data_IF_282734105650
#
_entry.id   IF_282734105650
#
_cell.length_a   1.000
_cell.length_b   1.000
_cell.length_c   1.000
_cell.angle_alpha   90.00
_cell.angle_beta   90.00
_cell.angle_gamma   90.00
#
_symmetry.space_group_name_H-M   'P 1'
#
loop_
_entity.id
_entity.type
_entity.pdbx_description
1 polymer ?
#
# COMPACT_ATOMS: atom_id res chain seq x y z
N UNK A 1 7.89 13.54 12.14
CA UNK A 1 6.62 12.20 11.93
C UNK A 1 7.01 11.15 12.84
N UNK A 2 5.98 10.86 13.94
CA UNK A 2 6.29 9.51 14.56
C UNK A 2 5.65 8.81 13.61
N UNK A 3 6.47 7.73 13.39
CA UNK A 3 6.13 6.48 12.29
C UNK A 3 6.21 4.90 13.13
N UNK A 4 5.86 5.04 14.83
CA UNK A 4 6.08 3.99 15.52
C UNK A 4 4.52 2.99 14.90
N UNK A 5 4.84 1.91 14.73
CA UNK A 5 3.73 0.86 14.76
C UNK A 5 2.41 0.79 15.59
N UNK A 6 2.45 1.24 17.17
CA UNK A 6 1.22 2.10 17.67
C UNK A 6 0.80 2.88 17.21
N UNK A 7 1.76 4.05 17.05
CA UNK A 7 0.71 5.23 16.59
C UNK A 7 0.05 5.34 15.67
N UNK A 8 0.57 4.63 14.55
CA UNK A 8 0.04 4.54 13.23
C UNK A 8 -0.90 3.25 12.93
N UNK A 9 -0.89 1.97 13.97
CA UNK A 9 -1.96 1.25 14.19
C UNK A 9 -3.39 2.19 14.41
N UNK A 10 -3.46 2.66 15.85
CA UNK A 10 -4.38 3.17 16.17
C UNK A 10 -4.71 4.29 15.48
N UNK A 11 -4.17 5.10 14.67
CA UNK A 11 -4.87 6.14 13.82
C UNK A 11 -5.46 5.69 12.86
N UNK A 12 -5.18 4.23 12.15
CA UNK A 12 -5.85 3.92 11.18
C UNK A 12 -6.94 2.96 11.76
N UNK A 13 -6.90 2.83 13.21
CA UNK A 13 -8.02 2.33 13.98
C UNK A 13 -9.04 3.25 13.50
N UNK A 14 -8.86 4.50 13.99
CA UNK A 14 -9.72 5.55 14.21
C UNK A 14 -10.49 6.29 12.90
N UNK A 15 -10.23 5.70 11.67
CA UNK A 15 -10.11 6.73 10.36
C UNK A 15 -10.81 5.24 9.75
N UNK A 16 -10.79 3.90 10.28
CA UNK A 16 -11.30 2.87 9.39
C UNK A 16 -12.69 3.11 8.88
N UNK A 17 -13.90 3.73 9.68
CA UNK A 17 -15.15 3.61 9.55
C UNK A 17 -15.23 4.19 7.95
N UNK A 18 -14.62 5.22 8.10
CA UNK A 18 -14.91 6.09 6.78
C UNK A 18 -14.21 6.23 5.81
N UNK A 19 -13.04 5.41 5.86
CA UNK A 19 -11.60 5.13 4.96
C UNK A 19 -11.69 4.88 3.20
N UNK A 20 -12.40 3.75 3.17
CA UNK A 20 -12.76 3.67 1.90
C UNK A 20 -13.68 4.80 1.22
N UNK A 21 -14.58 5.19 1.80
CA UNK A 21 -15.58 6.42 1.11
C UNK A 21 -14.27 7.44 1.00
N UNK A 22 -13.45 7.55 1.72
CA UNK A 22 -12.78 9.32 1.50
C UNK A 22 -11.47 8.63 0.73
N UNK A 23 -10.91 7.81 0.59
CA UNK A 23 -10.19 7.19 -0.56
C UNK A 23 -10.68 7.35 -1.84
N UNK A 24 -12.46 6.74 -1.85
CA UNK A 24 -13.03 6.88 -3.12
C UNK A 24 -13.04 8.56 -3.69
N UNK A 25 -13.30 9.57 -2.61
CA UNK A 25 -13.75 10.76 -2.55
C UNK A 25 -12.37 11.62 -3.25
N UNK A 26 -11.29 11.43 -2.46
CA UNK A 26 -10.08 12.44 -2.59
C UNK A 26 -9.45 12.01 -3.68
N UNK A 27 -9.38 10.49 -4.26
CA UNK A 27 -8.48 9.99 -5.59
C UNK A 27 -9.98 10.31 -6.69
N UNK A 28 -11.19 10.59 -6.74
CA UNK A 28 -12.05 10.41 -7.49
C UNK A 28 -11.82 9.58 -8.10
N UNK A 29 -12.07 8.36 -7.62
CA UNK A 29 -12.21 6.91 -7.69
C UNK A 29 -11.04 6.05 -8.62
N UNK A 30 -10.14 6.99 -8.94
CA UNK A 30 -8.97 6.82 -9.14
C UNK A 30 -8.18 5.50 -8.91
N UNK A 31 -8.32 5.78 -7.42
CA UNK A 31 -7.36 4.40 -7.00
C UNK A 31 -7.25 3.36 -7.22
N UNK A 32 -8.94 2.71 -7.76
CA UNK A 32 -9.66 1.14 -8.26
C UNK A 32 -8.52 1.04 -9.11
N UNK A 33 -8.50 2.16 -10.60
CA UNK A 33 -7.88 1.41 -10.90
C UNK A 33 -6.09 1.90 -11.62
N UNK A 34 -5.91 2.45 -10.88
CA UNK A 34 -4.41 2.55 -9.98
C UNK A 34 -4.09 1.13 -9.44
N UNK A 35 -5.12 0.69 -7.97
CA UNK A 35 -4.59 -0.51 -7.65
C UNK A 35 -5.29 -1.68 -8.63
N UNK A 36 -5.88 -1.71 -9.47
CA UNK A 36 -5.38 -2.78 -10.68
C UNK A 36 -4.26 -3.06 -11.87
N UNK A 37 -3.98 -1.55 -11.89
CA UNK A 37 -2.67 -1.76 -12.81
C UNK A 37 -1.61 -2.66 -11.70
N UNK A 38 -1.89 -2.22 -10.53
CA UNK A 38 -0.13 -2.93 -10.06
C UNK A 38 -0.84 -4.45 -9.37
N UNK A 39 -1.76 -4.61 -9.53
CA UNK A 39 -2.51 -6.30 -9.45
C UNK A 39 -1.85 -6.79 -10.73
N UNK A 40 -1.88 -6.03 -11.90
CA UNK A 40 -2.03 -6.99 -13.09
C UNK A 40 -0.31 -7.02 -13.78
N UNK A 41 0.41 -6.37 -12.98
CA UNK A 41 1.69 -6.77 -12.71
C UNK A 41 2.27 -7.83 -12.28
N UNK A 42 2.09 -7.81 -11.12
CA UNK A 42 2.05 -9.61 -10.66
C UNK A 42 1.95 -10.96 -11.77
N UNK A 43 1.08 -10.57 -12.71
CA UNK A 43 0.55 -11.32 -13.57
C UNK A 43 0.33 -13.35 -12.63
N UNK A 44 -0.65 -12.48 -11.91
CA UNK A 44 -1.07 -13.70 -10.40
C UNK A 44 -1.78 -14.86 -11.46
N UNK A 45 -1.37 -16.34 -10.71
CA UNK A 45 -1.84 -17.04 -11.54
C UNK A 45 -3.07 -18.24 -10.42
N UNK A 46 -3.43 -18.76 -10.85
CA UNK A 46 -4.74 -19.43 -9.95
C UNK A 46 -3.43 -20.56 -9.17
N UNK A 47 -3.45 -20.75 -7.73
CA UNK A 47 -2.77 -20.91 -6.92
C UNK A 47 -1.27 -20.25 -6.68
N UNK A 48 -1.55 -19.47 -6.99
CA UNK A 48 -0.60 -18.66 -6.69
C UNK A 48 -0.45 -17.82 -4.66
N UNK A 49 0.57 -18.18 -4.36
CA UNK A 49 0.64 -17.73 -2.92
C UNK A 49 0.89 -16.07 -3.01
N UNK A 50 -0.09 -15.14 -2.57
CA UNK A 50 0.23 -13.49 -2.44
C UNK A 50 0.24 -12.75 -1.42
N UNK A 51 1.22 -12.07 -0.92
CA UNK A 51 1.18 -11.38 0.20
C UNK A 51 0.33 -9.58 -0.09
N UNK A 52 -0.23 -9.26 0.73
CA UNK A 52 -0.58 -7.76 0.43
C UNK A 52 -0.54 -7.28 1.78
N UNK A 53 0.77 -6.31 1.75
CA UNK A 53 1.08 -5.88 3.28
C UNK A 53 0.55 -3.89 3.30
N UNK A 54 0.36 -4.11 4.29
CA UNK A 54 -0.43 -3.11 4.49
C UNK A 54 -1.90 -2.91 3.77
N UNK A 55 -2.28 -4.23 4.19
CA UNK A 55 -3.91 -4.63 3.59
C UNK A 55 -5.35 -3.62 3.58
N UNK A 56 -5.14 -3.31 4.80
CA UNK A 56 -5.88 -2.13 5.25
C UNK A 56 -7.05 -2.52 5.07
N UNK A 57 -8.67 -1.90 4.08
CA UNK A 57 -9.96 -2.66 4.20
C UNK A 57 -9.78 -4.00 3.20
N UNK A 58 -8.47 -4.85 2.57
CA UNK A 58 -8.41 -5.17 1.25
C UNK A 58 -8.57 -4.95 -0.15
N UNK A 59 -8.83 -3.72 0.09
CA UNK A 59 -8.86 -3.02 -1.08
C UNK A 59 -7.97 -3.46 -2.45
N UNK A 60 -6.92 -3.90 -2.53
CA UNK A 60 -5.76 -4.28 -3.47
C UNK A 60 -5.80 -6.01 -3.16
N UNK A 61 -5.85 -6.93 -1.87
CA UNK A 61 -6.52 -8.06 -1.49
C UNK A 61 -7.57 -8.77 -2.43
N UNK A 62 -8.97 -8.21 -2.25
CA UNK A 62 -9.89 -8.63 -2.53
C UNK A 62 -9.94 -9.04 -4.48
N UNK A 63 -9.43 -8.09 -5.26
CA UNK A 63 -9.39 -8.21 -6.59
C UNK A 63 -8.01 -9.04 -6.84
N UNK A 64 -7.30 -9.69 -6.21
CA UNK A 64 -6.26 -10.59 -6.73
C UNK A 64 -6.85 -11.31 -6.34
N UNK A 65 -7.70 -11.83 -5.02
CA UNK A 65 -8.13 -12.98 -4.99
C UNK A 65 -9.14 -13.63 -5.27
N UNK A 66 -9.95 -12.39 -6.19
CA UNK A 66 -11.04 -13.09 -6.91
C UNK A 66 -10.54 -13.44 -8.45
N UNK A 67 -9.26 -12.74 -8.74
CA UNK A 67 -8.29 -13.63 -9.84
C UNK A 67 -7.50 -14.87 -9.96
N UNK A 68 -7.75 -15.21 -8.73
CA UNK A 68 -7.39 -16.39 -8.50
C UNK A 68 -5.78 -16.42 -7.23
N UNK A 69 -5.58 -15.86 -7.06
CA UNK A 69 -4.46 -15.96 -5.87
C UNK A 69 -4.99 -16.38 -5.02
N UNK A 70 -4.16 -16.82 -4.01
CA UNK A 70 -4.40 -17.33 -2.52
C UNK A 70 -3.64 -16.11 -2.02
N UNK A 71 -4.25 -15.05 -1.18
CA UNK A 71 -4.04 -13.86 -0.81
C UNK A 71 -4.05 -13.91 0.82
N UNK A 72 -2.60 -13.34 1.43
CA UNK A 72 -3.07 -13.09 2.37
C UNK A 72 -2.32 -11.74 3.16
N UNK A 73 -3.66 -11.23 3.43
CA UNK A 73 -3.15 -9.31 4.18
C UNK A 73 -2.51 -9.21 5.68
N UNK A 74 -1.53 -8.64 5.81
CA UNK A 74 -1.12 -7.80 6.94
C UNK A 74 -1.02 -7.04 7.14
N UNK A 75 -1.60 -6.41 8.32
CA UNK A 75 -1.81 -5.31 8.69
C UNK A 75 -2.14 -5.00 9.97
N UNK A 76 -1.23 -3.70 10.44
CA UNK A 76 -1.21 -3.94 11.74
C UNK A 76 -2.50 -3.36 12.64
N UNK A 77 -3.44 -2.11 12.16
CA UNK A 77 -4.24 -2.21 12.26
C UNK A 77 -5.64 -3.28 12.35
N UNK A 78 -6.55 -3.89 13.53
CA UNK A 78 -7.05 -4.83 13.92
C UNK A 78 -8.67 -4.18 13.44
N UNK A 79 -9.03 -2.91 12.97
CA UNK A 79 -10.22 -2.16 12.56
C UNK A 79 -10.13 -2.33 11.27
N UNK A 80 -8.89 -1.92 10.51
CA UNK A 80 -8.68 -2.49 8.88
C UNK A 80 -9.12 -3.62 8.70
N UNK A 81 -8.23 -4.95 9.45
CA UNK A 81 -8.47 -6.09 9.11
C UNK A 81 -9.89 -6.78 9.50
N UNK A 82 -10.60 -6.31 10.05
CA UNK A 82 -12.03 -6.70 10.37
C UNK A 82 -13.07 -6.14 9.37
N UNK A 83 -12.64 -4.99 8.71
CA UNK A 83 -13.35 -4.45 7.97
C UNK A 83 -12.79 -5.23 6.31
N UNK A 84 -11.48 -6.03 6.10
CA UNK A 84 -11.42 -6.57 5.41
C UNK A 84 -11.74 -8.06 4.68
N UNK A 85 -12.12 -8.97 6.15
CA UNK A 85 -12.38 -9.61 6.17
C UNK A 85 -14.26 -9.69 6.26
N UNK A 86 -15.29 -8.86 6.39
CA UNK A 86 -16.17 -8.29 6.11
C UNK A 86 -16.68 -8.28 4.57
N UNK A 87 -15.60 -7.43 3.82
CA UNK A 87 -16.19 -7.40 2.25
C UNK A 87 -15.22 -9.01 1.73
N UNK A 88 -14.73 -9.51 2.68
CA UNK A 88 -13.94 -11.30 1.82
C UNK A 88 -15.63 -11.84 2.12
N UNK A 89 -16.04 -11.84 3.28
CA UNK A 89 -17.48 -13.00 3.52
C UNK A 89 -18.87 -12.25 2.50
N UNK A 90 -19.16 -11.30 2.02
CA UNK A 90 -19.66 -10.59 1.20
C UNK A 90 -19.08 -10.94 -0.36
N UNK A 91 -17.92 -11.03 -0.24
CA UNK A 91 -17.83 -11.21 -1.97
C UNK A 91 -17.38 -12.87 -1.83
N UNK A 92 -17.64 -13.80 -1.30
CA UNK A 92 -17.21 -15.33 -0.76
C UNK A 92 -16.03 -15.74 -1.03
N UNK A 93 -15.10 -15.07 -0.63
CA UNK A 93 -13.46 -14.91 -0.76
C UNK A 93 -13.12 -15.59 0.32
N UNK A 94 -13.81 -16.07 0.97
CA UNK A 94 -13.01 -16.11 2.57
C UNK A 94 -12.03 -17.56 2.33
N UNK A 95 -12.31 -18.15 1.55
CA UNK A 95 -11.48 -19.38 1.06
C UNK A 95 -10.38 -19.17 0.17
N UNK A 96 -10.27 -18.16 -0.49
CA UNK A 96 -8.68 -17.20 -1.04
C UNK A 96 -8.09 -16.42 -0.19
N UNK A 97 -9.02 -15.49 0.75
CA UNK A 97 -8.12 -14.28 1.32
C UNK A 97 -8.39 -14.74 2.75
N UNK A 98 -7.12 -14.85 3.60
CA UNK A 98 -6.77 -14.72 4.62
C UNK A 98 -6.40 -13.28 5.72
N UNK A 99 -6.21 -13.31 6.87
CA UNK A 99 -5.51 -11.89 7.34
C UNK A 99 -4.63 -12.55 8.58
N UNK A 100 -3.41 -11.50 9.11
CA UNK A 100 -2.59 -11.62 10.44
C UNK A 100 -2.64 -10.65 10.15
N UNK A 101 -2.59 -10.03 11.90
CA UNK A 101 -2.00 -8.69 12.22
C UNK A 101 -0.62 -8.88 12.38
N UNK A 102 0.14 -7.83 12.20
CA UNK A 102 1.56 -8.20 12.63
C UNK A 102 2.19 -6.65 12.15
N UNK A 103 3.27 -6.26 12.36
CA UNK A 103 4.37 -5.16 11.86
C UNK A 103 4.94 -6.22 10.12
N UNK A 104 5.07 -4.87 9.22
CA UNK A 104 5.41 -5.48 8.40
C UNK A 104 7.32 -5.39 8.00
N UNK A 105 7.53 -4.74 9.50
CA UNK A 105 9.13 -4.30 9.39
C UNK A 105 9.80 -6.33 10.11
N UNK A 106 8.80 -7.33 10.56
CA UNK A 106 8.93 -8.68 11.20
C UNK A 106 7.60 -9.12 10.74
N UNK A 107 7.55 -10.07 9.97
CA UNK A 107 6.44 -10.22 9.80
C UNK A 107 6.41 -12.33 10.05
N UNK A 108 5.28 -12.83 10.50
CA UNK A 108 5.41 -13.93 10.99
C UNK A 108 5.74 -14.88 10.00
N UNK A 109 6.23 -14.93 8.79
CA UNK A 109 6.27 -15.75 8.05
C UNK A 109 7.38 -16.42 7.76
N UNK A 110 7.55 -17.44 6.71
CA UNK A 110 8.79 -18.23 7.11
C UNK A 110 9.29 -17.85 5.69
N UNK A 111 10.92 -18.04 5.74
CA UNK A 111 11.45 -17.27 4.00
C UNK A 111 10.66 -17.96 2.86
N UNK A 112 10.62 -17.48 1.37
CA UNK A 112 10.32 -17.43 0.11
C UNK A 112 8.93 -18.64 0.21
N UNK A 113 7.68 -17.62 1.30
CA UNK A 113 6.51 -18.33 1.30
C UNK A 113 6.10 -17.70 0.64
N UNK A 114 5.96 -16.54 -0.17
CA UNK A 114 4.92 -16.07 -1.59
C UNK A 114 6.07 -15.83 -2.60
N UNK A 115 5.11 -16.38 -3.80
CA UNK A 115 5.65 -16.32 -5.39
C UNK A 115 5.46 -14.79 -5.52
N UNK A 116 4.14 -13.70 -4.75
CA UNK A 116 4.68 -12.50 -5.26
C UNK A 116 4.23 -11.67 -4.19
N UNK A 117 4.42 -10.35 -3.95
CA UNK A 117 3.43 -9.46 -2.73
C UNK A 117 3.65 -8.08 -3.44
N UNK A 118 2.65 -7.69 -2.84
CA UNK A 118 2.31 -5.97 -3.05
C UNK A 118 1.63 -5.34 -2.42
N UNK A 119 1.63 -3.75 -2.28
CA UNK A 119 1.53 -2.90 -1.28
C UNK A 119 1.29 -1.77 -1.99
N UNK A 120 -0.19 -1.03 -1.59
CA UNK A 120 -0.62 0.34 -2.38
C UNK A 120 -0.84 1.10 -1.06
N UNK A 121 -0.25 2.26 -0.69
CA UNK A 121 -0.38 3.49 0.06
C UNK A 121 0.24 3.29 1.33
N UNK A 122 0.91 2.20 1.29
CA UNK A 122 1.65 1.61 2.71
C UNK A 122 2.82 1.84 2.94
N UNK A 123 3.67 2.12 2.06
CA UNK A 123 5.15 2.14 2.74
C UNK A 123 5.65 3.15 2.91
N UNK A 124 5.32 4.56 2.91
CA UNK A 124 5.14 5.89 3.07
C UNK A 124 5.31 5.78 4.50
N UNK A 125 4.54 4.51 5.11
CA UNK A 125 4.20 4.61 6.60
C UNK A 125 4.82 3.93 6.98
N UNK A 126 5.85 3.06 6.95
CA UNK A 126 6.94 2.51 6.77
C UNK A 126 8.13 3.26 7.64
N UNK A 127 8.55 3.01 9.52
CA UNK A 127 9.54 3.50 9.69
C UNK A 127 11.10 3.64 9.44
N UNK A 128 11.41 2.41 8.64
CA UNK A 128 12.64 1.94 8.17
C UNK A 128 12.24 1.09 6.93
N UNK A 129 12.92 1.96 5.72
CA UNK A 129 12.61 1.53 4.19
C UNK A 129 13.47 -0.17 3.96
N UNK A 130 14.12 -0.05 4.55
CA UNK A 130 15.12 -1.03 4.45
C UNK A 130 15.25 -2.26 4.59
N UNK A 131 15.02 -1.93 6.52
CA UNK A 131 14.35 -3.25 6.70
C UNK A 131 12.97 -3.82 6.38
N UNK A 132 12.40 -2.89 5.87
CA UNK A 132 11.03 -3.11 5.77
C UNK A 132 11.07 -4.29 4.07
N UNK A 133 12.63 -3.75 2.91
CA UNK A 133 12.62 -4.11 1.47
C UNK A 133 13.00 -5.44 2.05
N UNK A 134 14.12 -5.71 3.48
CA UNK A 134 14.92 -6.63 3.59
C UNK A 134 13.55 -7.76 3.93
N UNK A 135 12.78 -7.95 4.99
CA UNK A 135 11.68 -8.60 4.69
C UNK A 135 11.16 -8.97 3.99
N UNK A 136 10.55 -8.37 3.12
CA UNK A 136 9.87 -8.18 2.47
C UNK A 136 10.82 -9.49 0.81
N UNK A 137 12.13 -9.37 0.50
CA UNK A 137 13.14 -9.87 0.24
C UNK A 137 13.13 -11.72 1.01
N UNK A 138 13.25 -11.09 2.00
CA UNK A 138 13.18 -12.58 2.70
C UNK A 138 11.97 -13.41 2.24
N UNK A 139 10.57 -13.28 2.78
CA UNK A 139 9.69 -13.91 2.29
C UNK A 139 9.49 -14.40 0.99
N UNK A 140 9.65 -13.62 0.52
CA UNK A 140 9.04 -13.50 -1.41
C UNK A 140 10.24 -15.23 -1.93
N UNK A 141 9.49 -15.77 -2.56
CA UNK A 141 10.22 -16.74 -3.56
C UNK A 141 11.49 -16.22 -4.18
N UNK A 142 12.00 -17.28 -5.02
CA UNK A 142 13.71 -16.58 -5.28
C UNK A 142 12.77 -16.27 -7.16
N UNK A 143 12.98 -15.57 -7.98
CA UNK A 143 12.09 -14.70 -8.98
C UNK A 143 10.57 -14.44 -8.35
N UNK A 144 10.49 -14.28 -6.61
CA UNK A 144 9.15 -13.26 -6.84
C UNK A 144 9.12 -12.23 -7.00
N UNK A 145 7.79 -11.55 -7.41
CA UNK A 145 7.88 -10.24 -7.90
C UNK A 145 6.84 -9.32 -6.49
N UNK A 146 7.56 -7.96 -6.55
CA UNK A 146 7.14 -7.15 -5.45
C UNK A 146 6.25 -5.98 -5.92
N UNK A 147 4.92 -5.85 -6.14
CA UNK A 147 4.50 -4.51 -6.67
C UNK A 147 4.49 -3.57 -5.57
N UNK A 148 4.67 -2.39 -6.21
CA UNK A 148 4.53 -1.47 -5.09
C UNK A 148 4.04 -0.08 -5.54
N UNK A 149 2.66 0.40 -5.28
CA UNK A 149 1.68 1.39 -5.72
C UNK A 149 1.89 2.49 -4.32
N UNK A 150 2.16 4.03 -4.72
CA UNK A 150 2.83 4.73 -3.80
C UNK A 150 2.59 6.42 -4.38
N UNK A 151 1.90 6.72 -3.47
CA UNK A 151 2.32 8.70 -3.86
C UNK A 151 3.30 9.04 -3.27
N UNK A 152 3.52 10.12 -4.81
CA UNK A 152 4.91 10.54 -5.26
C UNK A 152 4.33 12.15 -5.68
N UNK A 153 5.53 13.20 -6.05
CA UNK A 153 5.05 14.44 -5.92
C UNK A 153 5.46 14.70 -7.52
N UNK A 154 4.72 15.07 -7.91
CA UNK A 154 4.69 15.55 -9.68
C UNK A 154 5.97 16.41 -10.06
N UNK A 155 6.82 16.12 -11.03
CA UNK A 155 8.11 16.50 -11.21
C UNK A 155 7.70 18.05 -11.89
N UNK A 156 6.70 18.42 -12.71
CA UNK A 156 6.17 19.61 -13.11
C UNK A 156 5.70 20.87 -12.30
N UNK A 157 6.19 21.51 -12.01
CA UNK A 157 6.51 22.55 -10.78
C UNK A 157 5.21 23.12 -10.46
N UNK A 158 3.74 23.87 -11.80
CA UNK A 158 2.75 23.89 -11.76
C UNK A 158 1.93 23.10 -11.24
N UNK A 159 1.75 21.87 -11.55
CA UNK A 159 0.85 20.32 -11.46
C UNK A 159 1.45 20.18 -9.35
N UNK A 160 2.75 20.13 -9.86
CA UNK A 160 3.46 19.96 -8.35
C UNK A 160 2.53 20.99 -7.08
N UNK A 161 2.40 21.86 -7.89
CA UNK A 161 2.13 23.63 -6.53
C UNK A 161 0.60 23.15 -6.33
N UNK A 162 -0.04 22.78 -7.38
CA UNK A 162 -1.57 22.42 -7.53
C UNK A 162 -1.44 21.78 -6.37
N UNK A 163 -1.25 20.11 -6.50
CA UNK A 163 -1.57 18.93 -5.84
C UNK A 163 -0.59 19.12 -4.73
N UNK A 164 0.23 20.04 -4.05
CA UNK A 164 0.34 20.24 -2.67
C UNK A 164 -0.32 21.47 -2.62
N UNK A 165 -0.65 22.13 -2.86
CA UNK A 165 -2.40 22.56 -2.00
C UNK A 165 -3.54 22.08 -1.93
N UNK A 166 -3.58 21.10 -2.96
CA UNK A 166 -5.07 20.10 -2.53
C UNK A 166 -4.45 19.27 -1.32
N UNK A 167 -3.75 18.91 -1.04
CA UNK A 167 -2.95 17.85 0.01
C UNK A 167 -2.96 18.66 1.14
N UNK A 168 -2.49 19.98 0.99
CA UNK A 168 -2.73 20.79 2.37
C UNK A 168 -3.81 21.58 2.84
N UNK A 169 -4.55 21.75 1.84
CA UNK A 169 -5.92 22.46 2.54
C UNK A 169 -6.84 21.62 1.85
N UNK A 170 -7.27 20.66 0.93
CA UNK A 170 -8.35 19.79 0.64
C UNK A 170 -8.65 19.04 0.97
N UNK A 171 -7.36 18.80 0.85
CA UNK A 171 -8.04 17.04 1.30
C UNK A 171 -7.91 17.00 3.57
N UNK A 172 -7.41 17.83 4.21
CA UNK A 172 -7.45 17.65 5.66
C UNK A 172 -8.81 18.30 5.76
N UNK A 173 -9.24 19.33 5.37
CA UNK A 173 -10.74 19.77 5.43
C UNK A 173 -11.42 18.24 5.28
N UNK A 174 -11.54 18.25 4.11
CA UNK A 174 -12.88 17.20 3.59
C UNK A 174 -12.62 15.96 4.26
N UNK A 175 -11.51 15.29 4.58
CA UNK A 175 -11.21 14.05 5.65
C UNK A 175 -11.62 14.65 6.83
N UNK A 176 -10.84 15.41 7.51
CA UNK A 176 -11.75 15.58 9.01
C UNK A 176 -12.79 16.06 8.83
N UNK A 177 -13.74 17.04 8.25
CA UNK A 177 -14.63 16.67 8.36
C UNK A 177 -15.99 15.04 8.03
N UNK A 178 -15.25 14.56 7.34
CA UNK A 178 -15.98 13.00 6.97
C UNK A 178 -15.44 11.78 8.15
N UNK A 179 -14.38 12.06 8.61
CA UNK A 179 -13.67 11.35 9.37
C UNK A 179 -14.15 11.53 11.17
N UNK A 180 -13.86 13.07 11.14
CA UNK A 180 -13.74 13.30 12.51
C UNK A 180 -12.32 13.80 12.92
N UNK A 181 -10.86 13.22 11.85
CA UNK A 181 -9.69 13.01 12.63
C UNK A 181 -8.76 13.92 11.42
N UNK A 182 -8.94 15.31 11.63
CA UNK A 182 -7.78 16.21 10.92
C UNK A 182 -6.15 15.92 10.66
N UNK A 183 -5.92 15.13 12.09
CA UNK A 183 -4.90 15.21 12.13
C UNK A 183 -3.90 13.87 11.76
N UNK A 184 -4.91 12.65 11.06
CA UNK A 184 -4.85 11.37 9.94
C UNK A 184 -4.39 12.24 8.78
N UNK A 185 -5.16 12.88 8.49
CA UNK A 185 -5.48 13.73 6.81
C UNK A 185 -4.24 15.04 7.05
N UNK A 186 -3.13 15.38 8.04
CA UNK A 186 -1.99 16.47 7.60
C UNK A 186 -1.07 15.41 7.98
N UNK A 187 -1.18 14.04 8.68
CA UNK A 187 0.08 12.77 8.23
C UNK A 187 -0.36 12.87 6.89
N UNK A 188 -1.49 12.37 6.25
CA UNK A 188 -1.69 11.92 4.74
C UNK A 188 -0.56 13.30 4.11
N UNK A 189 -0.23 14.32 4.00
CA UNK A 189 0.13 15.16 3.71
C UNK A 189 1.59 15.10 3.71
N UNK A 190 1.89 15.06 5.30
CA UNK A 190 3.59 15.22 5.12
C UNK A 190 3.93 14.06 4.93
N UNK A 191 3.32 12.84 5.29
CA UNK A 191 3.80 11.76 4.66
C UNK A 191 3.83 11.22 3.15
N UNK A 192 3.34 12.08 2.38
CA UNK A 192 3.79 11.93 1.01
C UNK A 192 4.70 13.26 0.89
N UNK A 193 4.67 14.07 1.20
CA UNK A 193 5.56 15.39 0.86
C UNK A 193 6.94 15.26 1.74
N UNK A 194 7.52 14.23 2.45
CA UNK A 194 8.38 13.72 3.15
C UNK A 194 9.08 12.37 2.32
N UNK A 195 7.89 11.50 1.76
CA UNK A 195 8.58 10.91 0.99
C UNK A 195 9.67 10.39 -0.15
N UNK A 196 10.72 9.70 0.26
CA UNK A 196 11.39 9.56 -0.90
C UNK A 196 11.08 9.81 -2.52
N UNK A 197 11.94 10.81 -3.63
CA UNK A 197 11.72 10.60 -4.59
C UNK A 197 11.72 9.48 -5.46
N UNK A 198 11.06 8.82 -7.03
CA UNK A 198 11.28 7.51 -7.16
C UNK A 198 12.75 6.84 -7.33
N UNK A 199 13.53 7.60 -7.31
CA UNK A 199 15.11 7.61 -7.92
C UNK A 199 15.53 6.90 -6.66
N UNK A 200 15.34 7.96 -5.78
CA UNK A 200 16.09 7.26 -4.35
C UNK A 200 15.44 5.94 -3.86
N UNK A 201 14.09 5.26 -4.13
CA UNK A 201 13.33 4.69 -3.26
C UNK A 201 14.30 3.66 -4.44
N UNK A 202 14.05 3.65 -5.55
CA UNK A 202 14.39 2.52 -6.85
C UNK A 202 16.44 2.40 -5.83
N UNK A 203 16.76 3.14 -5.72
CA UNK A 203 18.51 3.17 -5.34
C UNK A 203 18.35 2.28 -4.01
N UNK A 204 17.33 2.64 -3.02
CA UNK A 204 16.85 1.52 -1.64
C UNK A 204 16.19 0.36 -2.07
N UNK A 205 15.89 0.53 -3.44
CA UNK A 205 15.09 -1.40 -3.76
C UNK A 205 16.31 -2.16 -4.27
N UNK A 206 17.39 -1.24 -5.16
CA UNK A 206 18.49 -1.71 -4.97
C UNK A 206 19.20 -2.42 -4.86
N UNK A 207 19.83 -1.66 -3.31
CA UNK A 207 20.42 -1.74 -2.42
C UNK A 207 20.28 -3.11 -1.56
N UNK A 208 18.77 -3.51 -1.12
CA UNK A 208 17.94 -4.51 -0.82
C UNK A 208 18.42 -5.95 -1.51
N UNK A 209 18.82 -5.61 -2.95
CA UNK A 209 18.92 -6.96 -3.74
C UNK A 209 18.17 -7.29 -4.93
N UNK A 210 16.92 -6.40 -4.77
CA UNK A 210 15.97 -6.30 -5.86
C UNK A 210 16.43 -5.60 -7.43
N UNK A 211 15.82 -6.36 -8.49
CA UNK A 211 15.77 -5.98 -9.75
C UNK A 211 14.78 -4.45 -9.95
N UNK A 212 14.61 -3.54 -10.28
CA UNK A 212 13.71 -3.00 -10.82
C UNK A 212 13.74 -3.16 -12.15
N UNK A 213 12.34 -3.83 -12.50
CA UNK A 213 11.75 -4.44 -13.44
C UNK A 213 11.20 -3.14 -13.82
N UNK A 214 10.11 -2.52 -13.75
CA UNK A 214 9.11 -1.76 -14.45
C UNK A 214 9.30 -0.91 -12.81
N UNK A 215 9.27 1.15 -13.60
CA UNK A 215 9.25 2.36 -12.64
C UNK A 215 8.42 3.21 -13.51
N UNK A 216 7.37 3.79 -13.27
CA UNK A 216 6.28 4.74 -14.08
C UNK A 216 5.71 5.45 -13.18
N UNK A 217 5.61 7.05 -13.72
CA UNK A 217 4.75 7.75 -12.86
C UNK A 217 3.21 7.50 -13.32
N UNK A 218 2.40 7.56 -12.45
CA UNK A 218 0.94 7.46 -12.93
C UNK A 218 0.31 8.75 -12.53
N UNK A 219 -0.51 8.96 -13.13
CA UNK A 219 -1.63 10.28 -13.21
C UNK A 219 -0.78 11.67 -13.26
N UNK A 220 -0.10 12.14 -14.29
CA UNK A 220 0.70 13.09 -14.15
C UNK A 220 1.89 12.94 -12.85
N UNK A 221 2.39 11.91 -12.16
CA UNK A 221 3.59 11.93 -11.37
C UNK A 221 2.73 12.12 -9.85
N UNK A 222 1.19 11.90 -9.75
CA UNK A 222 0.64 12.06 -8.42
C UNK A 222 0.72 10.73 -7.65
N UNK A 223 1.12 9.72 -8.18
CA UNK A 223 1.59 8.00 -7.74
C UNK A 223 2.37 7.55 -8.45
N UNK A 224 3.20 7.11 -7.87
CA UNK A 224 4.16 6.01 -8.89
C UNK A 224 4.16 4.30 -8.77
N UNK A 225 4.33 4.01 -9.75
CA UNK A 225 4.04 2.66 -9.80
C UNK A 225 5.40 1.71 -10.37
N UNK A 226 5.90 0.19 -9.23
CA UNK A 226 7.34 0.03 -9.36
C UNK A 226 6.89 -1.63 -9.54
N UNK A 227 7.50 -1.94 -10.15
CA UNK A 227 7.53 -4.33 -10.18
C UNK A 227 9.11 -3.63 -9.89
N UNK A 228 9.53 -4.59 -9.17
CA UNK A 228 10.64 -5.62 -8.34
C UNK A 228 10.53 -6.69 -8.25
N UNK A 229 11.64 -7.30 -8.47
CA UNK A 229 11.71 -8.61 -8.86
C UNK A 229 13.02 -9.59 -7.86
N UNK A 230 12.67 -10.37 -6.57
CA UNK A 230 13.63 -10.83 -6.39
C UNK A 230 14.87 -12.00 -6.74
N UNK A 231 16.53 -10.99 -6.89
CA UNK A 231 17.09 -12.05 -7.93
C UNK A 231 17.42 -13.53 -7.03
#
# INVERSE_FOLDING_TARGET
>A
MDKRPSIIGRMFDRIAPTYDLLNTILSFSLDKAWRRAAINLLEIRAGDTVLDIATGTGDLALPAADGGGKVVGIDISRQMLLRALGKAEEQDLLTRYSVVQGDALSMPFRDETFNSAMVAFGIRNMNNLEAFLAEIYRVLSIRGRFSVLEFSLPERSLFRWIYVAYLTYVVPIIGGLISGDYDAYRYLRDSVTGFPVPEALEGIMKGQGFRVVLSMPIFGGISHLYLIEKR
#
